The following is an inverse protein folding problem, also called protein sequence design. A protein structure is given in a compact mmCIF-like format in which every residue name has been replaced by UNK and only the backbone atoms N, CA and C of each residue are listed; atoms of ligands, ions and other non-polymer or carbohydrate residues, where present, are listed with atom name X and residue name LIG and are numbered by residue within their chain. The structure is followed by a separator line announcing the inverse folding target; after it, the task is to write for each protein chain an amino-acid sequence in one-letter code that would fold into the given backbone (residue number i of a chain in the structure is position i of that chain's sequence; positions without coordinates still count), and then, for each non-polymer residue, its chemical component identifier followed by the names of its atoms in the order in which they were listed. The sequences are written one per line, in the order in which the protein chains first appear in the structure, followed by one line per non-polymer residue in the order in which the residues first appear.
data_IF_860098176878
#
_entry.id   IF_860098176878
#
_cell.length_a   1.000
_cell.length_b   1.000
_cell.length_c   1.000
_cell.angle_alpha   90.00
_cell.angle_beta   90.00
_cell.angle_gamma   90.00
#
_symmetry.space_group_name_H-M   'P 1'
#
loop_
_entity.id
_entity.type
_entity.pdbx_description
1 polymer ?
#
# COMPACT_ATOMS: atom_id res chain seq x y z
N UNK A 1 -18.47 -27.15 38.56
CA UNK A 1 -17.83 -25.26 39.40
C UNK A 1 -17.69 -24.69 37.85
N UNK A 2 -18.50 -24.33 36.75
CA UNK A 2 -18.32 -23.04 36.33
C UNK A 2 -17.01 -22.60 36.04
N UNK A 3 -17.17 -21.83 34.57
CA UNK A 3 -16.50 -20.52 33.46
C UNK A 3 -14.99 -19.84 34.17
N UNK A 4 -15.01 -20.02 32.57
CA UNK A 4 -14.15 -18.53 32.51
C UNK A 4 -13.22 -18.22 31.36
N UNK A 5 -13.87 -18.31 29.97
CA UNK A 5 -13.59 -17.95 28.68
C UNK A 5 -12.36 -16.93 28.72
N UNK A 6 -11.45 -17.07 28.00
CA UNK A 6 -10.57 -15.76 26.86
C UNK A 6 -9.70 -16.72 26.33
N UNK A 7 -9.50 -16.47 25.10
CA UNK A 7 -9.17 -16.28 24.07
C UNK A 7 -8.04 -15.89 23.35
N UNK A 8 -7.16 -16.83 23.11
CA UNK A 8 -7.00 -17.23 21.68
C UNK A 8 -7.11 -15.77 20.82
N UNK A 9 -5.53 -15.47 20.35
CA UNK A 9 -5.31 -14.81 19.09
C UNK A 9 -3.58 -14.80 19.06
N UNK A 10 -3.38 -15.80 18.55
CA UNK A 10 -2.01 -15.85 18.69
C UNK A 10 -1.41 -16.49 17.85
N UNK A 11 -1.35 -16.79 16.16
CA UNK A 11 -0.81 -18.04 15.33
C UNK A 11 -0.88 -17.33 13.69
N UNK A 12 0.75 -17.40 13.28
CA UNK A 12 0.83 -17.48 12.02
C UNK A 12 0.72 -16.19 11.14
N UNK A 13 1.72 -15.27 10.78
CA UNK A 13 2.78 -15.73 9.40
C UNK A 13 4.04 -15.28 9.55
N UNK A 14 5.35 -16.33 9.47
CA UNK A 14 6.03 -16.29 9.57
C UNK A 14 6.64 -17.40 8.41
N UNK A 15 7.40 -17.07 7.93
CA UNK A 15 7.71 -17.89 6.44
C UNK A 15 7.19 -17.60 5.73
N UNK A 16 8.04 -16.74 4.27
CA UNK A 16 8.51 -17.30 3.48
C UNK A 16 9.66 -16.04 2.96
N UNK A 17 11.27 -16.37 3.68
CA UNK A 17 12.21 -15.65 3.33
C UNK A 17 13.39 -17.17 3.21
N UNK A 18 13.76 -17.10 1.99
CA UNK A 18 14.70 -17.99 1.68
C UNK A 18 14.91 -19.01 0.34
N UNK A 19 15.72 -18.01 -0.36
CA UNK A 19 16.71 -18.43 -1.33
C UNK A 19 16.32 -18.40 -2.83
N UNK A 20 17.27 -17.46 -3.14
CA UNK A 20 18.08 -18.11 -4.08
C UNK A 20 19.17 -17.06 -4.70
N UNK A 21 20.50 -17.36 -4.61
CA UNK A 21 21.93 -16.34 -4.70
C UNK A 21 22.37 -16.96 -5.98
N UNK A 22 22.62 -15.93 -6.75
CA UNK A 22 23.93 -16.31 -7.45
C UNK A 22 24.44 -17.48 -8.55
N UNK A 23 24.06 -17.13 -10.48
CA UNK A 23 24.55 -17.30 -11.29
C UNK A 23 23.81 -17.07 -12.41
N UNK A 24 24.17 -15.90 -13.21
CA UNK A 24 25.82 -15.83 -14.22
C UNK A 24 25.41 -15.53 -15.31
N UNK A 25 26.09 -14.04 -15.70
CA UNK A 25 26.04 -13.97 -17.22
C UNK A 25 24.74 -13.70 -17.69
N UNK A 26 24.43 -12.43 -18.57
CA UNK A 26 23.41 -11.51 -19.45
C UNK A 26 23.04 -12.13 -20.63
N UNK A 27 22.04 -11.73 -21.07
CA UNK A 27 21.70 -11.60 -22.43
C UNK A 27 20.65 -9.97 -22.79
N UNK A 28 21.30 -9.42 -23.14
CA UNK A 28 20.29 -7.79 -23.73
C UNK A 28 19.50 -8.14 -24.82
N UNK A 29 18.20 -8.05 -24.79
CA UNK A 29 17.16 -7.78 -25.77
C UNK A 29 16.54 -6.75 -25.58
N UNK A 30 16.41 -5.55 -26.07
CA UNK A 30 15.43 -4.65 -26.17
C UNK A 30 14.78 -4.91 -27.22
N UNK A 31 12.72 -4.49 -27.61
CA UNK A 31 12.02 -3.82 -28.22
C UNK A 31 11.61 -3.11 -27.20
N UNK A 32 11.42 -1.88 -27.36
CA UNK A 32 10.77 -0.73 -28.32
C UNK A 32 9.05 -1.02 -29.09
N UNK A 33 8.53 0.31 -29.33
CA UNK A 33 7.71 -0.14 -29.85
C UNK A 33 5.93 0.49 -28.58
N UNK A 34 5.04 1.41 -28.43
CA UNK A 34 4.69 2.35 -29.65
C UNK A 34 3.89 3.19 -29.39
N UNK A 35 3.92 4.51 -28.87
CA UNK A 35 3.33 5.83 -29.59
C UNK A 35 1.20 5.50 -30.46
N UNK A 36 0.76 6.05 -29.76
CA UNK A 36 -0.72 6.26 -30.30
C UNK A 36 -1.22 5.58 -31.54
N UNK A 37 -2.16 4.82 -31.51
CA UNK A 37 -2.72 4.68 -32.93
C UNK A 37 -4.42 5.05 -32.16
N UNK A 38 -4.81 6.68 -32.09
CA UNK A 38 -5.66 6.88 -31.69
C UNK A 38 -6.28 8.42 -32.29
N UNK A 39 -5.84 8.59 -33.72
CA UNK A 39 -6.42 10.09 -34.74
C UNK A 39 -6.55 9.65 -35.93
N UNK A 40 -7.77 8.37 -36.47
CA UNK A 40 -8.14 8.19 -38.25
C UNK A 40 -9.10 7.65 -38.25
N UNK A 41 -10.34 8.42 -38.07
CA UNK A 41 -11.61 8.30 -38.77
C UNK A 41 -12.79 9.14 -38.44
N UNK A 42 -12.67 9.94 -39.04
CA UNK A 42 -13.73 11.11 -38.93
C UNK A 42 -14.63 11.39 -38.96
N UNK A 43 -15.70 11.38 -38.82
CA UNK A 43 -17.12 12.37 -38.96
C UNK A 43 -17.78 13.27 -38.02
N UNK A 44 -17.70 14.10 -38.93
CA UNK A 44 -18.61 14.88 -38.54
C UNK A 44 -19.50 14.86 -37.97
N UNK A 45 -20.04 15.56 -36.37
CA UNK A 45 -20.85 15.91 -36.04
C UNK A 45 -21.04 17.33 -34.85
N UNK A 46 -20.96 17.91 -35.48
CA UNK A 46 -21.41 19.37 -34.46
C UNK A 46 -22.57 18.67 -33.33
N UNK A 47 -22.12 18.91 -31.91
CA UNK A 47 -22.80 19.31 -31.22
C UNK A 47 -22.93 20.45 -30.59
N UNK A 48 -24.09 21.38 -30.46
CA UNK A 48 -24.31 22.23 -29.99
C UNK A 48 -23.57 22.42 -28.64
N UNK A 49 -24.12 23.19 -27.58
CA UNK A 49 -24.24 23.73 -26.45
C UNK A 49 -25.22 23.37 -25.84
N UNK A 50 -25.47 22.42 -24.87
CA UNK A 50 -26.94 21.70 -24.76
C UNK A 50 -26.45 20.06 -24.51
N UNK A 51 -26.83 19.36 -22.99
CA UNK A 51 -26.81 18.22 -23.39
C UNK A 51 -26.20 17.22 -23.24
N UNK A 52 -24.82 17.33 -22.16
CA UNK A 52 -23.71 16.23 -21.66
C UNK A 52 -24.47 15.66 -21.29
N UNK A 53 -24.50 13.97 -21.77
CA UNK A 53 -25.13 12.83 -21.34
C UNK A 53 -24.69 12.61 -20.23
N UNK A 54 -25.59 12.22 -18.97
CA UNK A 54 -25.47 11.77 -17.22
C UNK A 54 -24.43 10.33 -17.38
N UNK A 55 -23.96 10.21 -18.08
CA UNK A 55 -23.06 9.37 -18.00
C UNK A 55 -21.44 9.44 -17.45
N UNK A 56 -21.58 11.04 -17.86
CA UNK A 56 -19.99 11.66 -17.34
C UNK A 56 -19.82 12.03 -15.57
N UNK A 57 -20.98 11.89 -15.31
CA UNK A 57 -21.35 12.45 -13.72
C UNK A 57 -21.47 10.66 -13.11
N UNK A 58 -20.35 10.13 -13.05
CA UNK A 58 -19.97 9.01 -12.65
C UNK A 58 -19.54 9.71 -11.12
N UNK A 59 -19.95 10.37 -10.16
CA UNK A 59 -19.28 10.23 -8.97
C UNK A 59 -18.67 9.25 -8.59
N UNK A 60 -17.51 9.48 -8.43
CA UNK A 60 -15.94 8.68 -7.88
C UNK A 60 -17.02 8.78 -6.24
N UNK A 61 -17.48 7.75 -6.04
CA UNK A 61 -17.84 7.38 -4.96
C UNK A 61 -16.19 6.91 -4.01
N UNK A 62 -16.00 7.58 -3.03
CA UNK A 62 -14.69 7.45 -2.35
C UNK A 62 -15.27 6.11 -1.46
N UNK A 63 -15.01 4.83 -2.24
CA UNK A 63 -15.18 3.45 -1.54
C UNK A 63 -14.22 3.80 -0.01
N UNK A 64 -15.08 3.62 1.32
CA UNK A 64 -14.47 3.47 2.33
C UNK A 64 -13.15 2.78 2.31
N UNK A 65 -12.40 3.37 3.57
CA UNK A 65 -10.97 2.37 3.01
C UNK A 65 -11.09 0.98 3.63
N UNK A 66 -12.34 0.88 4.51
CA UNK A 66 -12.63 -1.02 4.93
C UNK A 66 -12.94 -1.57 3.88
N UNK A 67 -14.06 -0.77 2.84
CA UNK A 67 -14.32 -1.61 1.71
C UNK A 67 -13.41 -1.77 0.56
N UNK A 68 -12.24 -0.95 0.57
CA UNK A 68 -11.17 -1.10 -0.25
C UNK A 68 -10.49 -2.02 0.02
N UNK A 69 -9.88 -2.00 1.51
CA UNK A 69 -9.37 -3.35 2.12
C UNK A 69 -10.02 -4.64 1.97
N UNK A 70 -11.07 -4.64 2.45
CA UNK A 70 -11.82 -6.07 2.26
C UNK A 70 -11.50 -6.55 0.65
N UNK A 71 -11.65 -5.33 0.13
CA UNK A 71 -11.50 -6.21 -1.50
C UNK A 71 -9.79 -6.10 -2.03
N UNK A 72 -9.12 -5.93 -1.47
CA UNK A 72 -7.83 -6.59 -1.84
C UNK A 72 -7.55 -8.23 -0.79
N UNK A 73 -8.26 -8.31 0.25
CA UNK A 73 -7.88 -9.30 1.05
C UNK A 73 -8.53 -10.22 -0.04
N UNK A 74 -9.71 -10.04 -0.59
CA UNK A 74 -10.39 -11.09 -1.24
C UNK A 74 -9.62 -11.10 -2.48
N UNK A 75 -8.76 -10.29 -2.78
CA UNK A 75 -7.82 -10.41 -4.18
C UNK A 75 -6.94 -11.33 -3.60
N UNK A 76 -6.07 -11.11 -2.83
CA UNK A 76 -4.87 -11.72 -2.12
C UNK A 76 -5.22 -13.18 -2.18
N UNK A 77 -6.63 -13.51 -1.45
CA UNK A 77 -6.97 -15.22 -1.02
C UNK A 77 -7.24 -15.38 -2.65
N UNK A 78 -7.79 -14.98 -3.89
CA UNK A 78 -7.78 -15.50 -5.17
C UNK A 78 -6.49 -15.89 -5.77
N UNK A 79 -5.13 -14.89 -5.19
CA UNK A 79 -4.02 -14.85 -6.35
C UNK A 79 -3.40 -16.18 -5.33
N UNK A 80 -3.71 -16.30 -4.17
CA UNK A 80 -2.91 -17.59 -3.19
C UNK A 80 -3.82 -18.57 -3.79
N UNK A 81 -4.90 -18.81 -4.27
CA UNK A 81 -5.69 -20.07 -5.00
C UNK A 81 -4.45 -20.49 -6.36
N UNK A 82 -5.09 -19.41 -7.00
CA UNK A 82 -4.04 -19.19 -8.46
C UNK A 82 -2.42 -19.91 -7.66
N UNK A 83 -1.79 -19.69 -7.60
CA UNK A 83 -0.33 -19.75 -6.95
C UNK A 83 -0.34 -21.11 -6.59
N UNK A 84 -1.76 -21.92 -5.79
CA UNK A 84 -1.24 -23.32 -5.95
C UNK A 84 -1.88 -24.00 -7.06
N UNK A 85 -2.61 -23.37 -8.09
CA UNK A 85 -2.60 -24.15 -9.45
C UNK A 85 -1.60 -24.38 -10.03
N UNK A 86 -1.08 -23.21 -10.08
CA UNK A 86 0.60 -22.93 -10.61
C UNK A 86 1.50 -24.40 -10.29
N UNK A 87 1.65 -24.24 -9.03
CA UNK A 87 2.05 -25.30 -8.30
C UNK A 87 1.65 -26.59 -8.71
N UNK A 88 0.60 -26.77 -8.30
CA UNK A 88 -0.04 -28.17 -9.03
C UNK A 88 -0.08 -28.69 -10.64
N UNK A 89 -0.26 -27.56 -11.34
CA UNK A 89 0.30 -27.97 -12.79
C UNK A 89 1.97 -27.85 -12.81
N UNK A 90 2.55 -27.22 -12.50
CA UNK A 90 3.77 -27.98 -12.80
C UNK A 90 4.80 -29.17 -12.14
N UNK A 91 3.84 -29.88 -11.24
CA UNK A 91 4.41 -31.14 -10.37
C UNK A 91 3.57 -31.88 -11.34
N UNK A 92 2.26 -32.10 -12.50
CA UNK A 92 2.03 -32.67 -13.08
C UNK A 92 2.92 -32.77 -14.40
N UNK A 93 3.08 -31.40 -15.04
CA UNK A 93 4.11 -31.39 -16.16
C UNK A 93 5.18 -32.36 -15.97
N UNK A 94 5.88 -31.99 -14.21
CA UNK A 94 7.12 -33.02 -14.50
C UNK A 94 7.27 -34.23 -13.99
N UNK A 95 6.05 -35.01 -13.89
CA UNK A 95 5.57 -36.36 -13.68
C UNK A 95 5.24 -36.96 -14.77
N UNK A 96 4.88 -35.97 -16.01
CA UNK A 96 4.29 -36.46 -17.63
C UNK A 96 5.64 -36.39 -18.41
N UNK A 97 7.02 -35.72 -17.96
CA UNK A 97 7.61 -34.91 -18.89
C UNK A 97 8.50 -36.15 -19.74
N UNK A 98 8.42 -37.24 -19.16
CA UNK A 98 9.23 -38.53 -20.09
C UNK A 98 7.91 -38.90 -21.38
N UNK A 99 7.36 -37.80 -21.42
CA UNK A 99 6.09 -37.97 -22.97
C UNK A 99 5.59 -36.75 -23.40
N UNK A 100 6.79 -35.46 -23.00
CA UNK A 100 6.66 -34.12 -23.54
C UNK A 100 7.99 -34.21 -24.26
N UNK A 101 8.00 -33.86 -25.27
CA UNK A 101 9.45 -33.20 -26.42
C UNK A 101 10.11 -32.05 -25.55
N UNK A 102 11.69 -32.32 -25.48
CA UNK A 102 12.15 -31.34 -24.56
C UNK A 102 11.93 -29.66 -25.00
N UNK A 103 11.63 -29.07 -26.33
CA UNK A 103 11.31 -28.10 -26.91
C UNK A 103 10.04 -27.67 -26.02
N UNK A 104 9.16 -28.57 -26.17
CA UNK A 104 7.97 -28.13 -25.91
C UNK A 104 7.62 -27.95 -24.12
N UNK A 105 8.44 -28.69 -23.13
CA UNK A 105 8.63 -28.93 -22.17
C UNK A 105 9.20 -27.42 -21.74
N UNK A 106 10.32 -27.10 -22.19
CA UNK A 106 11.16 -26.02 -21.94
C UNK A 106 9.88 -24.64 -22.21
N UNK A 107 9.13 -24.65 -23.47
CA UNK A 107 7.92 -23.75 -23.40
C UNK A 107 7.13 -23.07 -22.36
N UNK A 108 6.81 -24.74 -22.12
CA UNK A 108 5.53 -24.91 -20.84
C UNK A 108 6.18 -24.38 -19.74
N UNK A 109 7.54 -24.55 -19.36
CA UNK A 109 8.28 -24.12 -17.69
C UNK A 109 7.83 -23.13 -17.22
N UNK A 110 8.56 -21.63 -19.29
CA UNK A 110 8.99 -21.08 -19.04
C UNK A 110 7.77 -19.73 -18.87
N UNK A 111 6.52 -20.55 -19.81
CA UNK A 111 5.32 -20.15 -19.51
C UNK A 111 4.77 -20.08 -18.06
N UNK A 112 5.13 -21.30 -17.46
CA UNK A 112 4.47 -21.75 -15.71
C UNK A 112 5.19 -19.96 -14.91
N UNK A 113 6.41 -20.17 -15.10
CA UNK A 113 7.43 -19.18 -14.73
C UNK A 113 7.26 -17.74 -14.51
N UNK A 114 6.87 -17.23 -15.99
CA UNK A 114 6.24 -15.75 -16.33
C UNK A 114 5.27 -16.40 -15.50
N UNK A 115 4.03 -17.09 -15.46
CA UNK A 115 2.76 -16.64 -14.80
C UNK A 115 3.00 -16.60 -13.25
N UNK A 116 3.93 -17.37 -12.57
CA UNK A 116 4.25 -17.31 -10.95
C UNK A 116 4.69 -16.04 -11.13
N UNK A 117 5.69 -15.00 -11.71
CA UNK A 117 6.24 -14.00 -11.66
C UNK A 117 5.35 -12.53 -11.84
N UNK A 118 4.05 -12.86 -12.70
CA UNK A 118 2.67 -12.10 -12.93
C UNK A 118 2.69 -12.17 -11.33
N UNK A 119 1.70 -13.15 -10.72
CA UNK A 119 0.92 -13.38 -9.60
C UNK A 119 1.74 -13.26 -8.28
N UNK A 120 3.05 -13.05 -8.28
CA UNK A 120 4.05 -12.68 -7.74
C UNK A 120 4.05 -11.21 -7.29
N UNK A 121 4.38 -10.30 -8.68
CA UNK A 121 4.34 -8.83 -8.36
C UNK A 121 2.77 -8.61 -8.21
N UNK A 122 1.97 -8.64 -8.91
CA UNK A 122 0.07 -8.14 -8.10
C UNK A 122 0.31 -8.77 -6.83
N UNK A 123 0.64 -9.74 -5.98
CA UNK A 123 0.27 -10.03 -4.26
C UNK A 123 1.45 -9.00 -3.78
N UNK A 124 2.28 -8.40 -4.20
CA UNK A 124 2.88 -7.44 -4.24
C UNK A 124 2.40 -6.18 -3.87
N UNK A 125 2.00 -5.97 -4.94
CA UNK A 125 1.33 -4.29 -5.46
C UNK A 125 0.38 -4.67 -4.89
N UNK A 126 -0.69 -5.31 -4.08
CA UNK A 126 -1.85 -5.45 -3.33
C UNK A 126 -1.32 -5.33 -1.84
N UNK A 127 -0.22 -5.95 -0.95
CA UNK A 127 0.28 -5.85 0.09
C UNK A 127 0.98 -4.24 0.41
N UNK A 128 1.52 -3.55 -0.95
CA UNK A 128 2.02 -2.12 -0.69
C UNK A 128 1.26 -1.43 -0.29
N UNK A 129 -0.59 -1.56 -1.28
CA UNK A 129 -1.97 -1.19 -1.19
C UNK A 129 -2.33 -0.96 0.70
N UNK A 130 -1.79 -2.28 0.80
CA UNK A 130 -1.92 -2.52 2.61
C UNK A 130 -1.12 -1.68 3.43
N UNK A 131 -0.35 -1.77 2.69
CA UNK A 131 0.51 -0.73 3.83
C UNK A 131 0.48 0.73 4.04
N UNK A 132 0.09 1.26 2.33
CA UNK A 132 -0.59 2.29 1.91
C UNK A 132 -1.60 3.01 3.02
N UNK A 133 -2.79 1.85 3.19
CA UNK A 133 -3.65 1.89 3.91
C UNK A 133 -3.34 2.11 5.41
N UNK A 134 -2.40 1.22 5.65
CA UNK A 134 -2.24 1.44 7.51
C UNK A 134 -1.38 2.42 7.79
N UNK A 135 -0.46 3.32 6.80
CA UNK A 135 -0.18 4.02 6.91
C UNK A 135 -0.78 5.51 6.96
N UNK A 136 -1.84 5.55 6.32
CA UNK A 136 -3.05 6.70 6.34
C UNK A 136 -3.83 6.61 7.79
N UNK A 137 -4.52 5.64 8.04
CA UNK A 137 -4.52 5.21 9.44
C UNK A 137 -4.26 5.75 10.42
N UNK A 138 -2.80 5.11 10.44
CA UNK A 138 -1.47 5.54 11.47
C UNK A 138 -1.67 7.57 11.68
N UNK A 139 -1.27 7.97 10.26
CA UNK A 139 -0.92 9.33 9.93
C UNK A 139 -2.15 9.98 10.66
N UNK A 140 -3.28 9.74 10.39
CA UNK A 140 -5.18 10.30 11.29
C UNK A 140 -4.72 9.84 12.14
N UNK A 141 -4.34 9.08 13.03
CA UNK A 141 -3.73 8.82 14.21
C UNK A 141 -3.31 10.12 15.25
N UNK A 142 -2.44 10.44 14.79
CA UNK A 142 -1.30 11.88 14.66
C UNK A 142 -2.20 12.90 14.67
N UNK A 143 -3.00 13.22 13.82
CA UNK A 143 -3.93 14.85 13.68
C UNK A 143 -4.09 15.26 15.14
N UNK A 144 -4.62 14.53 15.88
CA UNK A 144 -5.56 14.80 17.59
C UNK A 144 -4.27 15.41 18.53
N UNK A 145 -3.28 14.94 17.87
CA UNK A 145 -1.65 14.89 18.99
C UNK A 145 -1.03 16.32 18.38
N UNK A 146 -1.36 16.75 17.25
CA UNK A 146 -0.92 17.77 16.83
C UNK A 146 -1.63 19.59 16.78
N UNK A 147 -2.78 19.19 17.29
CA UNK A 147 -3.98 20.31 17.09
C UNK A 147 -4.32 20.78 18.52
N UNK A 148 -4.36 22.33 18.63
CA UNK A 148 -4.83 22.71 20.17
C UNK A 148 -3.69 23.00 21.17
N UNK A 149 -2.82 22.74 20.65
CA UNK A 149 -1.44 22.87 21.13
C UNK A 149 -0.96 24.40 22.38
N UNK A 150 -1.64 25.27 22.27
CA UNK A 150 -1.44 26.37 22.88
C UNK A 150 -2.35 26.09 24.21
N UNK A 151 -3.63 25.53 24.24
CA UNK A 151 -4.47 25.17 25.17
C UNK A 151 -4.11 24.47 25.94
N UNK A 152 -2.88 23.62 25.96
CA UNK A 152 -3.08 22.75 27.20
C UNK A 152 -2.35 22.51 28.03
N UNK A 153 -2.95 22.16 29.30
CA UNK A 153 -2.31 21.92 30.22
C UNK A 153 -0.97 20.81 30.67
N UNK A 154 -0.60 21.30 31.73
CA UNK A 154 0.53 20.28 31.77
C UNK A 154 0.26 18.50 31.94
N UNK A 155 -1.01 18.38 32.23
CA UNK A 155 -0.86 17.19 32.60
C UNK A 155 -1.65 16.20 31.26
N UNK A 156 -2.28 17.52 30.23
CA UNK A 156 -2.49 17.06 29.35
C UNK A 156 -1.16 16.81 28.01
N UNK A 157 0.11 17.72 28.34
CA UNK A 157 1.02 17.62 27.61
C UNK A 157 1.64 16.17 28.05
N UNK A 158 1.45 15.49 28.91
CA UNK A 158 2.11 14.42 29.60
C UNK A 158 1.43 13.45 28.85
N UNK A 159 0.02 13.73 28.93
CA UNK A 159 -0.78 12.99 28.13
C UNK A 159 -0.85 12.37 26.90
N UNK A 160 -0.38 13.42 25.82
CA UNK A 160 -0.14 13.77 24.49
C UNK A 160 1.45 13.22 24.19
N UNK A 161 2.33 13.15 25.62
CA UNK A 161 3.79 12.74 24.81
C UNK A 161 3.67 11.27 25.31
N UNK A 162 2.40 10.72 25.42
CA UNK A 162 2.68 9.03 26.04
C UNK A 162 2.09 8.41 24.83
N UNK A 163 0.82 9.13 24.37
CA UNK A 163 0.53 9.02 23.35
C UNK A 163 0.99 8.93 22.07
N UNK A 164 1.73 10.00 21.67
CA UNK A 164 3.09 10.02 20.40
C UNK A 164 4.04 8.99 20.60
N UNK A 165 4.42 9.07 21.80
CA UNK A 165 5.71 7.86 21.98
C UNK A 165 4.79 6.28 21.65
N UNK A 166 3.34 5.96 22.25
CA UNK A 166 2.38 4.77 21.50
C UNK A 166 2.73 5.10 19.76
N UNK A 167 2.42 5.94 19.30
CA UNK A 167 2.05 5.65 18.17
C UNK A 167 3.62 5.93 17.27
N UNK A 168 4.85 6.69 17.79
CA UNK A 168 5.80 6.21 17.50
C UNK A 168 6.27 5.11 16.97
N UNK A 169 6.58 4.56 18.35
CA UNK A 169 6.69 2.81 18.83
C UNK A 169 5.85 2.25 17.21
N UNK A 170 4.55 2.31 17.34
CA UNK A 170 3.65 1.57 16.61
C UNK A 170 4.57 1.53 15.28
N UNK A 171 4.67 3.51 14.89
CA UNK A 171 5.08 3.26 13.16
C UNK A 171 6.43 2.89 13.25
N UNK A 172 7.48 2.74 14.49
CA UNK A 172 8.73 2.28 14.33
C UNK A 172 9.04 0.69 14.13
N UNK A 173 7.29 -0.48 14.60
CA UNK A 173 7.58 -1.67 14.34
C UNK A 173 7.04 -2.00 12.71
N UNK A 174 5.93 -0.69 11.90
CA UNK A 174 5.79 -0.82 10.49
C UNK A 174 7.13 -0.61 9.89
N UNK A 175 8.20 0.30 10.28
CA UNK A 175 9.19 -0.18 9.38
C UNK A 175 10.05 -1.03 9.71
N UNK A 176 10.39 -1.75 11.22
CA UNK A 176 10.99 -2.85 10.85
C UNK A 176 10.50 -3.84 10.06
N UNK A 177 8.67 -4.02 9.88
CA UNK A 177 8.25 -5.09 9.11
C UNK A 177 8.41 -4.62 7.86
N UNK A 178 8.95 -3.53 7.01
CA UNK A 178 8.15 -3.74 6.05
C UNK A 178 9.91 -3.56 5.32
N UNK A 179 11.01 -3.15 6.35
CA UNK A 179 12.23 -3.46 5.74
C UNK A 179 12.51 -4.73 5.68
N UNK A 180 12.11 -6.05 6.18
CA UNK A 180 12.31 -6.82 5.66
C UNK A 180 11.58 -7.61 3.83
N UNK A 181 11.60 -6.27 3.32
CA UNK A 181 10.95 -6.88 1.55
C UNK A 181 11.37 -6.19 0.67
N UNK A 182 12.03 -6.83 0.23
CA UNK A 182 12.63 -6.45 -1.45
C UNK A 182 11.80 -5.33 -1.79
N UNK A 183 12.05 -4.13 -1.88
CA UNK A 183 11.06 -3.33 -2.92
C UNK A 183 11.42 -2.71 -4.20
N UNK A 184 12.86 -3.46 -4.92
CA UNK A 184 13.04 -2.81 -5.83
C UNK A 184 12.31 -2.75 -7.31
N UNK A 185 11.31 -3.56 -7.02
CA UNK A 185 10.01 -4.21 -7.98
C UNK A 185 8.54 -3.30 -7.45
N UNK A 186 9.12 -2.53 -6.64
CA UNK A 186 7.45 -2.21 -6.26
C UNK A 186 7.55 -0.63 -5.58
N UNK A 187 7.49 0.23 -6.68
CA UNK A 187 8.46 1.82 -6.06
C UNK A 187 7.17 1.77 -5.28
N UNK A 188 5.67 2.12 -5.78
CA UNK A 188 4.53 2.16 -3.71
C UNK A 188 5.01 1.68 -2.74
N UNK A 189 5.80 0.34 -2.62
CA UNK A 189 6.27 0.07 -1.51
C UNK A 189 7.43 1.17 -1.01
N UNK A 190 8.10 1.28 -1.55
CA UNK A 190 9.29 2.25 -1.75
C UNK A 190 8.89 3.71 -1.16
N UNK A 191 7.75 4.21 -1.77
CA UNK A 191 7.02 5.60 -1.33
C UNK A 191 6.57 5.40 -0.07
N UNK A 192 5.77 4.50 0.20
CA UNK A 192 5.25 4.39 1.80
C UNK A 192 6.44 4.22 2.49
N UNK A 193 7.49 3.77 2.69
CA UNK A 193 8.77 3.62 3.49
C UNK A 193 8.73 5.09 3.93
N UNK A 194 9.35 5.52 2.68
CA UNK A 194 9.82 7.33 2.72
C UNK A 194 9.02 7.70 3.64
N UNK A 195 7.85 8.00 3.07
CA UNK A 195 7.01 8.35 3.74
C UNK A 195 6.58 8.00 5.18
N UNK A 196 6.90 6.81 5.70
CA UNK A 196 6.86 6.74 7.09
C UNK A 196 8.30 7.15 8.08
N UNK A 197 9.12 7.32 7.25
CA UNK A 197 10.38 7.87 7.38
C UNK A 197 10.31 9.33 7.82
N UNK A 198 9.50 9.94 7.28
CA UNK A 198 9.70 11.32 6.91
C UNK A 198 8.65 11.43 7.77
N UNK A 199 7.66 11.01 8.32
CA UNK A 199 6.15 10.81 9.48
C UNK A 199 6.76 11.24 10.53
N UNK A 200 7.66 9.66 10.73
CA UNK A 200 8.28 9.68 12.15
C UNK A 200 9.79 10.98 12.70
N UNK A 201 10.20 11.74 11.58
CA UNK A 201 11.24 12.11 11.60
C UNK A 201 10.25 13.17 12.61
N UNK A 202 8.61 13.65 11.73
CA UNK A 202 7.56 14.96 12.28
C UNK A 202 7.62 14.52 13.98
N UNK A 203 7.15 13.34 14.19
CA UNK A 203 6.87 12.77 15.39
C UNK A 203 7.78 13.47 16.53
N UNK A 204 9.07 13.48 15.88
CA UNK A 204 10.33 13.79 16.87
C UNK A 204 10.31 14.99 16.81
N UNK A 205 10.17 15.86 16.21
CA UNK A 205 9.56 17.77 16.34
C UNK A 205 8.67 17.48 17.05
N UNK A 206 7.46 17.11 16.69
CA UNK A 206 6.53 17.44 17.44
C UNK A 206 6.94 17.12 19.03
N UNK A 207 7.67 15.46 19.37
CA UNK A 207 7.92 15.50 20.81
C UNK A 207 8.59 16.41 21.75
N UNK A 208 9.55 17.54 20.66
CA UNK A 208 10.55 18.35 21.46
C UNK A 208 9.46 19.48 21.67
N UNK A 209 8.67 19.49 21.12
CA UNK A 209 7.61 20.88 20.93
C UNK A 209 6.56 20.45 21.79
N UNK A 210 5.98 19.42 22.51
CA UNK A 210 5.25 19.29 23.66
C UNK A 210 6.68 19.04 25.07
N UNK A 211 7.32 18.75 24.78
CA UNK A 211 8.19 19.02 26.19
C UNK A 211 9.04 20.42 26.62
N UNK A 212 9.05 21.08 25.56
CA UNK A 212 8.96 22.98 25.31
C UNK A 212 7.84 23.28 26.01
N UNK A 213 6.69 23.23 25.70
CA UNK A 213 5.26 23.34 26.31
C UNK A 213 5.10 23.07 27.94
N UNK A 214 5.54 21.42 28.22
CA UNK A 214 5.31 21.15 29.05
C UNK A 214 6.59 21.90 30.34
N UNK A 215 7.73 22.32 29.90
CA UNK A 215 8.66 22.90 30.82
C UNK A 215 7.93 24.67 30.86
N UNK A 216 7.38 24.97 30.06
CA UNK A 216 6.85 26.47 30.54
C UNK A 216 6.15 26.51 31.31
N UNK A 217 4.95 25.74 31.04
CA UNK A 217 3.72 25.26 31.98
C UNK A 217 4.12 25.05 33.33
N UNK A 218 5.44 24.18 33.31
CA UNK A 218 6.16 23.75 34.49
C UNK A 218 6.73 25.26 35.29
N UNK A 219 6.99 26.23 34.49
CA UNK A 219 8.11 27.04 35.36
C UNK A 219 6.81 28.10 35.42
N UNK A 220 6.05 28.16 34.50
CA UNK A 220 5.02 29.46 34.53
C UNK A 220 5.00 29.85 36.13
N UNK A 221 4.86 31.70 36.74
CA UNK A 221 5.07 32.38 37.61
C UNK A 221 6.32 32.15 38.31
N UNK A 222 7.20 31.65 37.90
CA UNK A 222 8.47 32.05 38.32
C UNK A 222 9.72 33.24 37.79
N UNK A 223 9.15 34.45 38.07
CA UNK A 223 10.40 35.52 37.26
C UNK A 223 11.77 35.08 37.70
N UNK A 224 12.59 35.38 37.22
CA UNK A 224 13.03 35.51 35.29
C UNK A 224 12.86 34.44 34.71
N UNK A 225 12.20 33.31 35.17
CA UNK A 225 12.51 32.02 34.17
C UNK A 225 11.20 32.65 32.69
N UNK A 226 10.11 33.36 33.43
CA UNK A 226 9.04 33.16 32.62
C UNK A 226 9.74 34.42 31.26
N UNK A 227 10.30 34.87 31.13
CA UNK A 227 10.92 36.18 30.28
C UNK A 227 12.32 35.11 29.11
N UNK A 228 12.95 34.46 30.15
CA UNK A 228 14.17 33.54 29.06
C UNK A 228 12.93 32.47 28.51
N UNK A 229 11.80 32.06 28.49
CA UNK A 229 11.35 31.47 27.86
C UNK A 229 9.93 31.53 26.58
N UNK A 230 10.28 32.79 26.49
CA UNK A 230 9.03 33.45 25.63
C UNK A 230 9.60 33.47 23.98
N UNK A 231 10.81 33.26 24.05
CA UNK A 231 11.36 33.14 22.44
C UNK A 231 11.50 31.75 22.59
N UNK A 232 11.75 30.83 23.36
CA UNK A 232 11.72 29.35 23.41
C UNK A 232 10.03 28.68 22.44
N UNK A 233 9.27 29.47 23.13
CA UNK A 233 7.51 29.35 23.16
C UNK A 233 7.19 30.34 21.41
N UNK A 234 8.05 30.89 21.43
CA UNK A 234 7.39 31.70 20.05
C UNK A 234 7.24 30.49 18.78
N UNK A 235 5.98 30.73 18.54
CA UNK A 235 5.29 29.17 17.52
C UNK A 235 6.22 29.20 16.21
N UNK A 236 6.65 27.49 16.70
CA UNK A 236 7.61 26.95 15.97
C UNK A 236 6.70 27.22 14.68
N UNK A 237 7.01 28.15 13.68
CA UNK A 237 6.15 27.75 12.46
C UNK A 237 6.63 26.53 11.55
N UNK A 238 7.57 25.71 11.95
CA UNK A 238 7.47 24.34 11.98
C UNK A 238 6.48 23.40 12.15
N UNK A 239 5.44 23.80 13.03
CA UNK A 239 3.68 23.10 13.68
C UNK A 239 3.05 23.84 12.35
N UNK A 240 3.08 24.64 11.75
CA UNK A 240 1.88 24.90 11.03
C UNK A 240 2.39 24.27 9.51
N UNK A 241 3.45 23.97 9.69
CA UNK A 241 3.60 23.20 8.36
C UNK A 241 3.33 21.43 8.89
N UNK A 242 3.07 21.35 9.66
CA UNK A 242 1.94 19.20 9.93
C UNK A 242 1.10 19.45 9.12
N UNK A 243 0.76 20.01 8.11
CA UNK A 243 -0.08 19.61 6.87
C UNK A 243 0.95 17.93 6.07
N UNK A 244 1.96 18.23 6.78
CA UNK A 244 2.58 16.63 7.26
C UNK A 244 1.93 15.34 7.02
N UNK A 245 0.82 15.37 8.23
CA UNK A 245 0.12 14.35 8.98
C UNK A 245 -1.35 14.51 7.40
N UNK A 246 -1.56 15.08 6.71
CA UNK A 246 -2.81 15.91 6.25
C UNK A 246 -3.11 14.20 5.50
N UNK A 247 -3.37 13.34 5.55
CA UNK A 247 -3.32 12.29 4.57
C UNK A 247 -4.42 12.02 3.61
N UNK A 248 -5.29 13.54 3.37
CA UNK A 248 -6.32 13.42 2.43
C UNK A 248 -6.00 13.98 1.05
N UNK A 249 -4.49 14.48 1.41
CA UNK A 249 -3.91 14.75 -0.06
C UNK A 249 -3.94 13.12 -1.04
N UNK A 250 -3.60 12.42 -0.09
CA UNK A 250 -2.82 11.40 -0.79
C UNK A 250 -3.87 10.44 -1.03
N UNK A 251 -5.07 10.45 -0.23
CA UNK A 251 -6.54 9.44 -1.04
C UNK A 251 -6.74 9.36 -2.45
N UNK A 252 -6.13 10.55 -3.09
CA UNK A 252 -6.79 11.01 -4.55
C UNK A 252 -5.71 9.84 -5.56
N UNK A 253 -4.41 10.03 -4.89
CA UNK A 253 -3.53 9.31 -5.60
C UNK A 253 -3.91 7.74 -5.40
N UNK A 254 -3.74 7.61 -4.04
CA UNK A 254 -4.38 5.97 -3.87
C UNK A 254 -5.51 5.58 -5.10
N UNK A 255 -6.54 6.38 -4.96
CA UNK A 255 -8.12 5.83 -5.73
C UNK A 255 -7.50 5.77 -7.08
N UNK A 256 -6.94 5.97 -7.43
CA UNK A 256 -6.35 6.19 -9.00
C UNK A 256 -5.27 4.86 -9.31
N UNK A 257 -4.39 4.72 -8.05
CA UNK A 257 -3.68 3.87 -8.59
C UNK A 257 -3.61 2.51 -7.86
N UNK A 258 -4.99 2.44 -7.34
CA UNK A 258 -6.06 1.18 -6.71
C UNK A 258 -6.63 0.44 -8.27
N UNK A 259 -7.44 1.54 -8.38
CA UNK A 259 -8.38 1.64 -9.91
C UNK A 259 -7.31 0.56 -10.70
N UNK A 260 -6.28 1.66 -11.37
CA UNK A 260 -5.65 0.85 -12.38
C UNK A 260 -4.90 -0.83 -11.65
N UNK A 261 -4.90 -0.87 -10.59
CA UNK A 261 -4.73 -2.68 -9.99
C UNK A 261 -5.56 -3.15 -10.27
N UNK A 262 -7.30 -2.72 -9.79
CA UNK A 262 -8.26 -3.23 -9.97
C UNK A 262 -8.55 -3.47 -12.01
N UNK A 263 -8.32 -2.56 -12.77
CA UNK A 263 -8.43 -2.67 -14.25
C UNK A 263 -7.22 -4.03 -14.41
N UNK A 264 -6.26 -3.79 -14.30
CA UNK A 264 -5.47 -5.33 -14.51
C UNK A 264 -5.66 -6.73 -14.29
N UNK A 265 -5.96 -6.17 -12.62
CA UNK A 265 -6.89 -7.69 -12.71
C UNK A 265 -8.04 -8.28 -12.84
N UNK A 266 -8.77 -7.44 -13.46
CA UNK A 266 -10.04 -7.54 -14.07
C UNK A 266 -9.76 -7.95 -16.08
N UNK A 267 -8.49 -7.45 -16.24
CA UNK A 267 -8.17 -7.72 -17.56
C UNK A 267 -7.63 -9.55 -17.12
N UNK A 268 -6.53 -9.68 -16.48
CA UNK A 268 -6.41 -10.92 -16.35
C UNK A 268 -7.55 -11.98 -16.41
N UNK A 269 -8.52 -11.54 -15.45
CA UNK A 269 -9.11 -12.59 -15.41
C UNK A 269 -10.28 -12.88 -16.96
N UNK A 270 -10.64 -11.50 -17.80
CA UNK A 270 -11.44 -11.90 -18.80
C UNK A 270 -10.46 -12.88 -19.19
N UNK A 271 -9.01 -12.36 -19.41
CA UNK A 271 -8.28 -13.98 -20.39
C UNK A 271 -8.19 -14.83 -20.27
N UNK A 272 -8.29 -15.27 -18.69
CA UNK A 272 -8.54 -16.51 -18.33
C UNK A 272 -9.89 -16.72 -18.61
N UNK A 273 -10.92 -16.48 -18.83
CA UNK A 273 -12.33 -16.75 -19.04
C UNK A 273 -12.21 -17.01 -20.62
N UNK A 274 -11.44 -15.68 -21.20
CA UNK A 274 -11.74 -16.08 -22.98
C UNK A 274 -10.82 -17.61 -23.10
N UNK A 275 -9.71 -17.95 -22.50
CA UNK A 275 -9.51 -19.09 -22.57
C UNK A 275 -9.98 -20.66 -22.43
N UNK A 276 -10.00 -20.51 -20.81
CA UNK A 276 -11.52 -21.43 -20.69
C UNK A 276 -12.47 -21.55 -21.80
N UNK A 277 -12.93 -20.39 -22.10
CA UNK A 277 -14.35 -20.95 -23.11
C UNK A 277 -13.32 -21.49 -24.73
N UNK A 278 -12.54 -21.03 -25.00
CA UNK A 278 -11.52 -21.54 -26.14
C UNK A 278 -11.26 -22.75 -25.92
N UNK A 279 -11.00 -23.49 -25.13
CA UNK A 279 -10.36 -24.78 -24.68
C UNK A 279 -11.92 -26.10 -24.40
N UNK A 280 -13.03 -24.93 -24.13
CA UNK A 280 -14.67 -25.94 -24.10
C UNK A 280 -15.07 -25.67 -25.57
N UNK A 281 -15.11 -24.67 -26.40
CA UNK A 281 -15.17 -24.81 -27.93
C UNK A 281 -14.47 -25.91 -28.58
N UNK A 282 -12.90 -26.12 -28.03
CA UNK A 282 -12.14 -27.24 -29.10
C UNK A 282 -12.46 -28.53 -28.13
N UNK A 283 -13.33 -28.72 -27.10
CA UNK A 283 -13.76 -29.87 -26.93
C UNK A 283 -15.27 -30.49 -27.40
N UNK A 284 -15.84 -29.32 -27.67
CA UNK A 284 -17.08 -29.73 -28.29
C UNK A 284 -17.51 -29.65 -29.80
N UNK A 285 -16.04 -29.50 -30.48
CA UNK A 285 -16.24 -29.85 -32.10
C UNK A 285 -15.07 -30.58 -32.59
#
# INVERSE_FOLDING_TARGET
MTDGTRAAFGGFIGAVIGGFLMDGMGVAVGVAVGVSLGVLLGADREWGPGELPAALTRTRHMASLRHVEDTIQERLSDIAGREKRLVEVRHKIEAESAHIGPDRMGKTRSALDSASAILARQRERYHAKLWEIALVRWQNGLEPLASDWDKLTHDECNHRLRQLEAARDRGEAFLKEWAGVDLSEIPEGQRCVDRLKQALGSCAKLREALIVQQAALAVKGIAPMDEALVPAMAPTKSLENLDLFNARATLGEFSSAFSELEAEYSRLKSEDEIAEQAVMVRRMG
#
